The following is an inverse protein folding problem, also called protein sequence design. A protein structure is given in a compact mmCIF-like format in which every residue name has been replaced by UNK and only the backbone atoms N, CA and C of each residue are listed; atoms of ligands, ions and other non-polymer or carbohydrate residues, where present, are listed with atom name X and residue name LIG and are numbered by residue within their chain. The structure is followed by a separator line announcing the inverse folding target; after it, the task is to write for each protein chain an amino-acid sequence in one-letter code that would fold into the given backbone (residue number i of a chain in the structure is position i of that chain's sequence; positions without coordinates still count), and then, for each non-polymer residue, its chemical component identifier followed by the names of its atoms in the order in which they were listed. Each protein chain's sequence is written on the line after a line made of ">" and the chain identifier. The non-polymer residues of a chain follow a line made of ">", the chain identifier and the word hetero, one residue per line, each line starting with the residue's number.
data_IF_439649168334
#
_entry.id   IF_439649168334
#
_cell.length_a   1.000
_cell.length_b   1.000
_cell.length_c   1.000
_cell.angle_alpha   90.00
_cell.angle_beta   90.00
_cell.angle_gamma   90.00
#
_symmetry.space_group_name_H-M   'P 1'
#
loop_
_entity.id
_entity.type
_entity.pdbx_description
1 polymer ?
#
# COMPACT_ATOMS: atom_id res chain seq x y z
N UNK A 1 37.22 -18.61 -71.11
CA UNK A 1 37.52 -19.75 -70.20
C UNK A 1 35.91 -19.81 -69.20
N UNK A 2 35.29 -20.39 -69.44
CA UNK A 2 34.78 -21.62 -69.55
C UNK A 2 35.50 -22.65 -68.93
N UNK A 3 34.87 -23.59 -67.95
CA UNK A 3 33.74 -23.93 -67.61
C UNK A 3 32.98 -24.26 -66.09
N UNK A 4 32.32 -24.27 -65.96
CA UNK A 4 30.82 -25.25 -65.72
C UNK A 4 30.82 -26.42 -65.29
N UNK A 5 29.75 -26.54 -64.27
CA UNK A 5 29.37 -27.92 -63.28
C UNK A 5 30.33 -29.08 -62.75
N UNK A 6 29.78 -29.97 -61.27
CA UNK A 6 28.38 -30.82 -61.62
C UNK A 6 28.91 -31.10 -60.06
N UNK A 7 27.46 -31.36 -59.09
CA UNK A 7 26.46 -32.32 -59.28
C UNK A 7 26.90 -33.56 -58.78
N UNK A 8 26.60 -34.76 -57.79
CA UNK A 8 25.40 -34.63 -56.94
C UNK A 8 25.61 -35.77 -56.07
N UNK A 9 24.31 -36.88 -55.83
CA UNK A 9 24.14 -37.88 -55.56
C UNK A 9 24.99 -38.21 -53.67
N UNK A 10 24.38 -38.71 -52.87
CA UNK A 10 22.68 -39.85 -53.15
C UNK A 10 22.42 -39.86 -51.91
N UNK A 11 21.18 -40.65 -52.11
CA UNK A 11 20.30 -40.90 -50.57
C UNK A 11 19.62 -42.54 -50.30
N UNK A 12 19.36 -43.04 -49.18
CA UNK A 12 18.26 -43.91 -48.56
C UNK A 12 18.62 -44.14 -47.09
N UNK A 13 18.18 -44.22 -46.37
CA UNK A 13 16.15 -44.66 -46.29
C UNK A 13 16.62 -45.82 -45.35
N UNK A 14 16.21 -45.73 -43.97
CA UNK A 14 15.63 -46.80 -43.11
C UNK A 14 15.87 -48.09 -42.70
N UNK A 15 16.19 -49.03 -41.39
CA UNK A 15 14.59 -48.77 -40.66
C UNK A 15 14.97 -49.41 -39.23
N UNK A 16 14.20 -49.14 -38.11
CA UNK A 16 14.17 -49.34 -36.65
C UNK A 16 14.79 -50.40 -36.32
N UNK A 17 15.29 -50.22 -35.00
CA UNK A 17 14.31 -51.13 -33.68
C UNK A 17 14.67 -50.84 -32.22
N UNK A 18 14.47 -51.29 -31.25
CA UNK A 18 14.19 -51.30 -29.87
C UNK A 18 14.49 -50.68 -28.94
N UNK A 19 13.99 -50.50 -27.38
CA UNK A 19 13.66 -49.65 -26.53
C UNK A 19 14.47 -49.96 -25.47
N UNK A 20 14.25 -49.63 -24.38
CA UNK A 20 14.30 -48.14 -23.96
C UNK A 20 15.29 -47.75 -22.81
N UNK A 21 15.41 -46.02 -23.03
CA UNK A 21 16.32 -45.64 -21.15
C UNK A 21 15.58 -44.69 -20.79
N UNK A 22 15.14 -45.04 -19.41
CA UNK A 22 14.49 -43.77 -18.60
C UNK A 22 14.78 -42.62 -18.88
N UNK A 23 14.15 -41.63 -18.98
CA UNK A 23 15.03 -40.14 -18.13
C UNK A 23 13.60 -39.97 -17.60
N UNK A 24 13.65 -38.99 -16.21
CA UNK A 24 12.45 -39.00 -15.30
C UNK A 24 11.94 -37.90 -15.59
N UNK A 25 10.50 -37.24 -15.56
CA UNK A 25 9.12 -36.47 -15.88
C UNK A 25 9.87 -35.42 -15.52
N UNK A 26 9.31 -34.67 -15.39
CA UNK A 26 9.69 -33.28 -14.87
C UNK A 26 8.44 -32.62 -14.00
N UNK A 27 8.65 -32.14 -12.85
CA UNK A 27 7.51 -31.66 -12.11
C UNK A 27 7.14 -30.40 -12.43
N UNK A 28 6.18 -30.26 -13.28
CA UNK A 28 4.94 -29.21 -12.93
C UNK A 28 4.96 -27.88 -12.83
N UNK A 29 3.92 -27.39 -13.06
CA UNK A 29 3.50 -25.85 -13.44
C UNK A 29 3.47 -25.41 -12.24
N UNK A 30 4.40 -24.31 -11.58
CA UNK A 30 4.55 -24.08 -10.04
C UNK A 30 3.00 -22.62 -9.44
N UNK A 31 2.41 -23.15 -9.76
CA UNK A 31 0.87 -22.51 -9.71
C UNK A 31 1.27 -20.77 -9.25
N UNK A 32 1.21 -19.90 -9.68
CA UNK A 32 1.27 -18.66 -9.31
C UNK A 32 0.79 -18.32 -8.19
N UNK A 33 0.84 -18.61 -6.40
CA UNK A 33 0.05 -18.16 -5.33
C UNK A 33 -0.59 -16.85 -5.68
N UNK A 34 -1.84 -16.56 -5.95
CA UNK A 34 -2.86 -14.97 -5.72
C UNK A 34 -1.77 -14.35 -4.56
N UNK A 35 -1.51 -13.34 -4.09
CA UNK A 35 -1.40 -12.40 -3.18
C UNK A 35 -2.24 -12.93 -2.32
N UNK A 36 -2.20 -13.32 -1.05
CA UNK A 36 -3.46 -13.51 -0.04
C UNK A 36 -3.73 -11.72 0.05
N UNK A 37 -5.17 -11.46 0.34
CA UNK A 37 -5.73 -10.20 0.96
C UNK A 37 -5.16 -10.18 2.10
N UNK A 38 -4.02 -9.33 2.60
CA UNK A 38 -3.52 -9.11 3.48
C UNK A 38 -4.75 -8.33 4.33
N UNK A 39 -5.02 -8.49 5.53
CA UNK A 39 -6.28 -7.66 5.95
C UNK A 39 -5.57 -6.12 6.43
N UNK A 40 -6.65 -5.14 6.21
CA UNK A 40 -5.81 -3.67 6.37
C UNK A 40 -5.77 -3.60 7.76
N UNK A 41 -6.03 -4.35 8.85
CA UNK A 41 -5.58 -4.35 9.87
C UNK A 41 -4.26 -4.74 10.56
N UNK A 42 -3.86 -5.88 9.73
CA UNK A 42 -2.68 -6.68 9.85
C UNK A 42 -1.47 -5.80 8.76
N UNK A 43 -1.89 -4.97 7.79
CA UNK A 43 -0.92 -3.86 7.11
C UNK A 43 -0.63 -3.07 7.64
N UNK A 44 -2.12 -2.16 8.53
CA UNK A 44 -1.67 -0.97 9.45
C UNK A 44 -0.97 -1.68 10.91
N UNK A 45 -0.63 -2.67 11.23
CA UNK A 45 0.01 -3.22 12.34
C UNK A 45 1.72 -4.02 11.90
N UNK A 46 1.64 -4.39 10.47
CA UNK A 46 3.38 -4.71 9.69
C UNK A 46 4.04 -3.63 9.34
N UNK A 47 3.12 -2.61 8.27
CA UNK A 47 3.87 -1.32 7.02
C UNK A 47 4.67 -0.80 8.16
N UNK A 48 4.55 -0.77 9.22
CA UNK A 48 5.48 0.31 10.03
C UNK A 48 7.50 -0.43 10.26
N UNK A 49 7.79 -1.55 10.06
CA UNK A 49 8.79 -2.39 10.74
C UNK A 49 9.16 -2.66 9.78
N UNK A 50 8.95 -3.40 8.49
CA UNK A 50 9.62 -3.80 7.04
C UNK A 50 10.61 -2.84 6.71
N UNK A 51 11.75 -3.51 6.79
CA UNK A 51 12.64 -3.14 5.73
C UNK A 51 13.16 -3.94 4.31
N UNK A 52 12.55 -4.69 3.78
CA UNK A 52 12.72 -5.68 2.61
C UNK A 52 11.60 -5.00 1.49
N UNK A 53 12.37 -4.25 0.38
CA UNK A 53 11.56 -3.69 -0.53
C UNK A 53 10.52 -4.72 -0.66
N UNK A 54 10.68 -6.20 -1.37
CA UNK A 54 10.02 -7.36 -1.85
C UNK A 54 9.24 -7.62 -0.94
N UNK A 55 8.60 -7.55 0.61
CA UNK A 55 7.98 -8.22 1.05
C UNK A 55 7.33 -6.96 1.74
N UNK A 56 7.34 -5.34 1.31
CA UNK A 56 6.77 -4.33 1.60
C UNK A 56 5.26 -4.46 1.16
N UNK A 57 4.28 -4.10 1.74
CA UNK A 57 2.78 -3.98 0.85
C UNK A 57 2.60 -3.09 0.22
N UNK A 58 1.45 -3.48 -0.84
CA UNK A 58 1.66 -1.79 -1.53
C UNK A 58 1.55 -0.84 -0.27
N UNK A 59 1.50 0.32 -0.81
CA UNK A 59 1.33 2.07 -0.56
C UNK A 59 -0.74 2.21 -0.32
N UNK A 60 -0.58 3.07 0.44
CA UNK A 60 -2.46 3.22 0.06
C UNK A 60 -2.42 4.53 -0.65
N UNK A 61 -3.63 4.65 -1.60
CA UNK A 61 -3.55 5.71 -2.65
C UNK A 61 -5.17 4.84 -2.97
N UNK A 62 -5.72 6.18 -4.04
CA UNK A 62 -7.30 6.35 -4.32
C UNK A 62 -7.33 6.59 -5.76
N UNK A 63 -8.64 6.60 -6.37
CA UNK A 63 -8.68 7.57 -7.44
C UNK A 63 -8.46 8.78 -7.57
N UNK A 64 -9.09 9.28 -6.45
CA UNK A 64 -8.69 10.90 -6.23
C UNK A 64 -7.36 11.40 -5.89
N UNK A 65 -6.94 10.36 -5.56
CA UNK A 65 -5.02 10.58 -5.25
C UNK A 65 -4.28 10.79 -7.18
N UNK A 66 -4.73 10.42 -7.94
CA UNK A 66 -4.49 10.49 -9.29
C UNK A 66 -5.02 11.60 -10.16
N UNK A 67 -4.00 12.49 -10.31
CA UNK A 67 -4.10 13.89 -11.42
C UNK A 67 -3.57 13.72 -12.74
N UNK A 68 -4.56 14.29 -14.07
CA UNK A 68 -3.59 14.58 -14.91
C UNK A 68 -3.69 15.79 -15.55
N UNK A 69 -2.75 16.36 -16.02
CA UNK A 69 -2.67 17.85 -16.68
C UNK A 69 -1.36 18.25 -17.90
N UNK A 70 -1.66 18.52 -19.29
CA UNK A 70 -0.75 18.37 -20.26
C UNK A 70 0.30 17.36 -20.01
N UNK A 71 -0.23 16.66 -20.33
CA UNK A 71 0.19 15.31 -20.40
C UNK A 71 1.54 14.78 -19.48
N UNK A 72 1.24 15.43 -17.64
CA UNK A 72 1.35 14.62 -16.65
C UNK A 72 0.72 14.47 -16.10
N UNK A 73 1.06 13.29 -15.26
CA UNK A 73 0.09 12.35 -14.47
C UNK A 73 1.04 12.28 -13.16
N UNK A 74 0.06 12.36 -12.19
CA UNK A 74 0.62 12.97 -10.60
C UNK A 74 -0.29 11.30 -9.92
N UNK A 75 0.63 10.87 -9.05
CA UNK A 75 -0.36 9.57 -7.94
C UNK A 75 0.37 10.17 -6.60
N UNK A 76 -0.58 10.12 -5.54
CA UNK A 76 0.02 10.12 -4.25
C UNK A 76 -0.18 9.10 -3.40
N UNK A 77 0.81 8.51 -2.71
CA UNK A 77 0.81 7.48 -2.07
C UNK A 77 1.14 7.54 -0.73
N UNK A 78 0.42 6.88 0.35
CA UNK A 78 0.63 6.82 1.79
C UNK A 78 1.22 5.55 2.00
N UNK A 79 2.69 6.08 2.92
CA UNK A 79 3.40 4.50 3.81
C UNK A 79 2.82 4.74 4.95
N UNK A 80 1.94 4.26 5.60
CA UNK A 80 2.63 4.24 7.71
C UNK A 80 4.32 4.01 7.85
N UNK A 81 4.63 4.56 8.51
CA UNK A 81 6.11 4.68 9.49
C UNK A 81 6.10 4.85 10.82
N UNK A 82 6.69 3.67 11.43
CA UNK A 82 6.93 4.16 12.62
C UNK A 82 8.66 4.33 13.34
N UNK A 83 9.38 4.37 11.68
CA UNK A 83 10.19 4.98 12.05
C UNK A 83 10.82 5.76 10.55
N UNK A 84 11.69 6.94 11.12
CA UNK A 84 12.04 8.10 10.10
C UNK A 84 13.82 7.40 9.66
N UNK A 85 13.96 5.99 9.61
CA UNK A 85 15.34 5.41 9.66
C UNK A 85 15.54 5.54 7.80
N UNK A 86 17.24 6.46 7.38
CA UNK A 86 16.97 6.42 6.20
C UNK A 86 16.86 5.01 5.53
N UNK A 87 16.97 4.08 6.07
CA UNK A 87 16.84 2.19 5.86
C UNK A 87 15.32 1.94 5.36
N UNK A 88 14.43 2.51 5.96
CA UNK A 88 13.26 2.40 5.86
C UNK A 88 12.52 2.90 4.48
N UNK A 89 12.79 4.42 4.81
CA UNK A 89 12.52 5.14 3.66
C UNK A 89 13.02 4.90 2.01
N UNK A 90 14.21 4.51 2.57
CA UNK A 90 14.74 3.84 0.87
C UNK A 90 14.18 2.31 0.75
N UNK A 91 13.87 1.88 1.40
CA UNK A 91 12.94 0.23 1.33
C UNK A 91 12.03 0.29 0.39
N UNK A 92 10.62 1.54 0.84
CA UNK A 92 9.36 2.28 0.32
C UNK A 92 9.94 2.92 -0.93
N UNK A 93 10.95 3.65 -1.32
CA UNK A 93 11.30 4.31 -2.62
C UNK A 93 11.10 2.99 -2.89
N UNK A 94 11.94 2.39 -3.05
CA UNK A 94 12.40 0.46 -3.72
C UNK A 94 11.11 0.07 -4.17
N UNK A 95 10.44 0.20 -2.79
CA UNK A 95 8.78 -0.78 -3.32
C UNK A 95 8.51 -0.30 -4.35
N UNK A 96 8.15 1.36 -4.33
CA UNK A 96 7.63 2.32 -4.91
C UNK A 96 7.85 2.14 -6.43
N UNK A 97 9.02 1.97 -6.49
CA UNK A 97 9.65 2.17 -7.98
C UNK A 97 9.93 0.29 -8.92
N UNK A 98 10.19 -0.24 -7.82
CA UNK A 98 10.29 -1.74 -8.35
C UNK A 98 9.06 -2.91 -8.63
N UNK A 99 7.94 -1.95 -7.59
CA UNK A 99 6.66 -3.54 -7.71
C UNK A 99 5.21 -2.51 -7.75
N UNK A 100 5.52 -0.98 -7.45
CA UNK A 100 4.34 -0.20 -7.48
C UNK A 100 3.96 0.20 -8.50
N UNK A 101 5.03 1.23 -9.56
CA UNK A 101 4.84 2.09 -10.50
C UNK A 101 4.52 0.80 -11.77
N UNK A 102 5.93 -0.14 -11.97
CA UNK A 102 5.64 -1.42 -13.13
C UNK A 102 4.11 -1.74 -13.29
N UNK A 103 3.74 -1.90 -11.58
CA UNK A 103 2.17 -2.50 -11.77
C UNK A 103 0.62 -1.54 -12.62
N UNK A 104 1.48 -0.33 -12.69
CA UNK A 104 0.16 0.60 -13.43
C UNK A 104 -0.12 0.04 -14.44
N UNK A 105 -0.90 0.38 -15.24
CA UNK A 105 -1.61 0.23 -16.70
C UNK A 105 -1.21 0.99 -17.03
N UNK A 106 -0.32 0.63 -17.96
CA UNK A 106 0.70 1.71 -19.33
C UNK A 106 -0.32 2.36 -20.23
N UNK A 107 -1.84 2.38 -20.04
CA UNK A 107 -2.58 3.72 -20.70
C UNK A 107 -3.47 4.91 -19.89
N UNK A 108 -2.70 4.46 -18.91
CA UNK A 108 -3.33 5.26 -17.55
C UNK A 108 -1.58 6.28 -17.36
N UNK A 109 -0.45 5.71 -18.23
CA UNK A 109 0.71 7.08 -18.26
C UNK A 109 0.64 7.96 -19.38
N UNK A 110 1.41 8.70 -19.34
CA UNK A 110 1.66 9.65 -20.40
C UNK A 110 2.33 8.96 -21.45
N UNK A 111 2.06 9.60 -22.58
CA UNK A 111 2.22 8.73 -24.07
C UNK A 111 3.91 8.41 -24.16
N UNK A 112 5.24 8.89 -23.69
CA UNK A 112 6.54 8.51 -23.22
C UNK A 112 6.68 7.35 -22.83
N UNK A 113 5.70 6.70 -21.87
CA UNK A 113 5.76 5.85 -21.21
C UNK A 113 4.44 4.65 -21.47
N UNK A 114 3.60 4.70 -22.08
CA UNK A 114 2.79 3.92 -22.76
C UNK A 114 2.79 2.47 -23.01
N UNK A 115 4.37 2.76 -23.91
CA UNK A 115 4.99 1.68 -24.74
C UNK A 115 6.49 1.32 -23.97
N UNK A 116 6.58 1.92 -22.77
CA UNK A 116 7.74 1.23 -21.61
C UNK A 116 7.28 0.26 -20.97
N UNK A 117 8.39 -0.82 -21.63
CA UNK A 117 8.47 -2.02 -20.49
C UNK A 117 8.11 -1.84 -19.06
N UNK A 118 8.18 -3.00 -18.24
CA UNK A 118 7.39 -2.74 -17.18
C UNK A 118 8.20 -1.63 -15.81
N UNK A 119 9.51 -2.51 -16.01
CA UNK A 119 10.99 -1.82 -15.49
C UNK A 119 11.19 -0.51 -15.80
N UNK A 120 10.54 0.08 -16.92
CA UNK A 120 10.94 1.57 -17.56
C UNK A 120 9.57 2.21 -17.42
N UNK A 121 8.89 1.98 -16.68
CA UNK A 121 7.52 3.14 -16.20
C UNK A 121 7.85 3.61 -15.05
N UNK A 122 8.80 3.77 -14.16
CA UNK A 122 9.09 4.78 -13.32
C UNK A 122 8.93 6.04 -13.45
N UNK A 123 8.69 6.63 -12.65
CA UNK A 123 8.16 7.96 -12.15
C UNK A 123 9.56 8.89 -12.49
N UNK A 124 9.29 10.19 -12.94
CA UNK A 124 10.18 10.84 -13.35
C UNK A 124 10.48 11.37 -12.23
N UNK A 125 9.93 11.99 -11.08
CA UNK A 125 10.16 12.08 -10.31
C UNK A 125 9.46 11.64 -8.82
N UNK A 126 9.80 11.32 -7.59
CA UNK A 126 8.69 10.90 -6.45
C UNK A 126 9.66 11.40 -5.41
N UNK A 127 8.74 12.82 -5.33
CA UNK A 127 8.44 14.05 -4.38
C UNK A 127 7.89 13.25 -2.62
N UNK A 128 9.03 13.80 -1.92
CA UNK A 128 8.19 12.40 -0.69
C UNK A 128 8.12 14.07 0.76
N UNK A 129 7.11 13.84 1.46
CA UNK A 129 7.51 14.67 2.80
C UNK A 129 6.81 13.70 4.08
N UNK A 130 8.18 13.22 5.10
CA UNK A 130 7.54 12.90 6.17
C UNK A 130 7.16 13.17 7.72
N UNK A 131 6.48 12.58 8.17
CA UNK A 131 6.44 12.78 9.93
C UNK A 131 6.12 11.56 10.72
N UNK A 132 6.46 11.56 11.55
CA UNK A 132 6.82 10.07 12.46
C UNK A 132 7.00 10.75 13.72
N UNK A 133 6.69 10.46 14.88
CA UNK A 133 6.31 10.48 16.37
C UNK A 133 7.63 9.41 16.79
N UNK A 134 8.71 9.79 17.62
CA UNK A 134 9.71 9.18 17.91
C UNK A 134 9.60 9.21 19.28
N UNK A 135 10.56 8.48 20.47
CA UNK A 135 11.07 9.02 21.54
C UNK A 135 12.03 9.82 21.62
N UNK A 136 12.37 10.36 21.84
CA UNK A 136 13.02 11.52 21.87
C UNK A 136 14.75 10.98 22.75
N UNK A 137 15.89 11.12 22.49
CA UNK A 137 17.10 10.11 22.65
C UNK A 137 17.10 10.46 24.44
N UNK A 138 17.37 9.55 24.81
CA UNK A 138 17.96 9.35 26.43
C UNK A 138 16.38 9.19 27.41
N UNK A 139 15.44 9.45 26.77
CA UNK A 139 14.32 9.38 27.09
C UNK A 139 13.75 7.53 27.67
N UNK A 140 12.71 7.23 28.39
CA UNK A 140 12.18 5.80 28.69
C UNK A 140 11.15 5.84 27.71
N UNK A 141 9.99 6.80 27.51
CA UNK A 141 8.46 6.92 27.34
C UNK A 141 7.74 6.69 28.42
N UNK A 142 8.23 6.84 29.49
CA UNK A 142 7.65 6.36 30.65
C UNK A 142 7.24 7.56 31.43
N UNK A 143 8.01 8.77 31.05
CA UNK A 143 8.09 10.22 31.64
C UNK A 143 6.52 11.02 31.09
N UNK A 144 5.73 10.12 30.17
CA UNK A 144 4.82 11.00 29.69
C UNK A 144 4.62 11.35 28.07
N UNK A 145 4.04 12.52 27.83
CA UNK A 145 3.73 13.05 26.26
C UNK A 145 5.28 13.65 25.92
N UNK A 146 5.97 14.32 26.80
CA UNK A 146 7.35 15.02 26.70
C UNK A 146 8.52 14.10 26.54
N UNK A 147 8.51 13.02 26.67
CA UNK A 147 9.56 11.76 26.27
C UNK A 147 9.11 11.56 24.92
N UNK A 148 8.40 12.28 23.42
CA UNK A 148 8.49 12.03 22.72
C UNK A 148 8.47 12.96 21.52
N UNK A 149 8.85 13.18 20.41
CA UNK A 149 9.01 14.35 19.54
C UNK A 149 8.53 13.73 18.24
N UNK A 150 8.37 14.60 17.04
CA UNK A 150 8.26 14.75 16.04
C UNK A 150 9.59 14.66 15.07
N UNK A 151 10.36 13.30 14.51
CA UNK A 151 11.04 13.79 13.53
C UNK A 151 10.39 13.75 12.28
N UNK A 152 10.43 14.82 11.14
CA UNK A 152 10.17 15.38 9.63
C UNK A 152 11.21 15.43 9.05
N UNK A 153 10.72 15.02 7.51
CA UNK A 153 12.00 15.40 6.68
C UNK A 153 11.15 15.03 5.02
N UNK A 154 11.98 16.28 3.98
CA UNK A 154 11.22 16.52 2.67
C UNK A 154 12.29 15.59 1.45
N UNK A 155 12.10 15.69 0.47
CA UNK A 155 12.95 15.34 -0.74
C UNK A 155 11.82 15.56 -2.23
N UNK A 156 12.55 16.65 -2.79
CA UNK A 156 12.11 17.28 -3.64
C UNK A 156 12.16 16.83 -5.02
N UNK A 157 13.80 15.50 -5.04
CA UNK A 157 13.45 14.55 -6.49
C UNK A 157 13.65 15.46 -7.55
N UNK A 158 14.53 16.69 -7.75
CA UNK A 158 13.90 17.50 -8.51
C UNK A 158 12.90 18.65 -8.70
N UNK A 159 11.55 18.13 -8.47
CA UNK A 159 10.09 18.94 -8.22
C UNK A 159 10.51 20.08 -7.78
N UNK A 160 11.80 20.81 -7.29
CA UNK A 160 12.06 21.96 -6.23
C UNK A 160 11.07 23.13 -5.70
N UNK A 161 10.83 23.12 -4.33
CA UNK A 161 9.60 23.11 -3.75
C UNK A 161 8.46 22.50 -3.42
N UNK A 162 8.25 21.17 -4.29
CA UNK A 162 7.11 19.97 -4.19
C UNK A 162 7.05 19.70 -2.90
N UNK A 163 8.23 19.08 -2.30
CA UNK A 163 7.82 18.34 -0.56
C UNK A 163 7.45 19.15 0.43
N UNK A 164 7.81 20.43 0.24
CA UNK A 164 7.11 21.27 1.68
C UNK A 164 5.79 21.46 1.02
N UNK A 165 4.74 21.52 0.20
CA UNK A 165 3.84 21.51 -0.24
C UNK A 165 3.29 20.18 0.06
N UNK A 166 3.42 18.68 0.32
CA UNK A 166 3.67 17.43 0.62
C UNK A 166 3.49 17.73 2.49
N UNK A 167 4.80 18.11 2.47
CA UNK A 167 4.94 18.32 3.96
C UNK A 167 3.83 19.13 4.64
N UNK A 168 3.54 20.36 4.00
CA UNK A 168 2.23 20.98 4.60
C UNK A 168 0.63 20.94 4.29
N UNK A 169 0.46 19.67 3.64
CA UNK A 169 -0.75 18.97 4.20
C UNK A 169 -0.85 18.17 4.95
N UNK A 170 0.26 17.33 5.45
CA UNK A 170 0.16 16.53 6.42
C UNK A 170 0.04 16.97 7.51
N UNK A 171 0.87 18.49 8.16
CA UNK A 171 1.03 19.15 8.78
C UNK A 171 -0.82 19.77 8.62
N UNK A 172 -1.06 20.22 7.95
CA UNK A 172 -2.72 20.97 7.86
C UNK A 172 -3.61 19.32 8.30
N UNK A 173 -3.20 18.10 8.22
CA UNK A 173 -4.29 17.11 8.39
C UNK A 173 -3.84 16.50 9.92
N UNK A 174 -2.86 16.87 10.33
CA UNK A 174 -2.53 16.49 11.61
C UNK A 174 -1.61 15.21 11.50
N UNK A 175 -1.60 14.77 10.64
CA UNK A 175 -0.82 13.48 10.46
C UNK A 175 0.48 13.17 10.88
N UNK A 176 0.92 12.04 11.73
CA UNK A 176 2.37 11.05 12.06
C UNK A 176 2.45 9.88 11.10
N UNK A 177 3.10 9.63 11.80
CA UNK A 177 3.93 8.03 11.47
C UNK A 177 3.24 7.54 10.08
N UNK A 178 3.44 8.65 9.15
CA UNK A 178 3.71 8.36 7.38
C UNK A 178 4.32 9.16 7.51
N UNK A 179 4.82 8.43 5.75
CA UNK A 179 5.52 8.90 4.79
C UNK A 179 4.40 8.90 3.57
N UNK A 180 3.96 10.36 3.17
CA UNK A 180 3.65 10.46 1.62
C UNK A 180 4.68 10.97 0.44
N UNK A 181 4.40 10.07 -0.54
CA UNK A 181 5.24 10.39 -1.98
C UNK A 181 4.02 10.89 -2.55
N UNK A 182 4.71 11.51 -3.60
CA UNK A 182 3.85 12.00 -5.05
C UNK A 182 4.85 11.80 -6.28
N UNK A 183 4.21 11.08 -6.78
CA UNK A 183 5.17 10.71 -8.21
C UNK A 183 4.54 11.25 -9.30
N UNK A 184 5.47 11.58 -10.16
CA UNK A 184 4.93 12.53 -11.66
C UNK A 184 5.75 11.45 -12.12
N UNK A 185 5.01 11.28 -13.70
CA UNK A 185 5.29 11.43 -14.62
C UNK A 185 5.18 12.39 -15.74
N UNK A 186 6.09 12.73 -15.99
CA UNK A 186 6.61 14.10 -17.15
C UNK A 186 6.47 13.70 -18.00
N UNK A 187 4.94 14.41 -18.75
CA UNK A 187 5.11 13.94 -20.98
C UNK A 187 5.64 14.68 -21.42
N UNK A 188 6.47 15.90 -21.01
CA UNK A 188 7.16 16.96 -21.89
C UNK A 188 6.58 18.35 -22.17
N UNK A 189 5.23 18.72 -21.25
CA UNK A 189 4.64 20.28 -21.09
C UNK A 189 5.50 20.47 -19.36
N UNK A 190 5.80 21.96 -19.23
CA UNK A 190 6.14 22.57 -18.52
C UNK A 190 4.90 23.55 -17.89
N UNK A 191 4.07 22.40 -16.63
CA UNK A 191 3.06 23.23 -16.09
C UNK A 191 3.19 24.53 -15.37
N UNK A 192 4.33 25.01 -14.52
CA UNK A 192 4.78 25.94 -14.32
C UNK A 192 3.96 26.00 -12.70
N UNK A 193 3.80 26.74 -12.18
CA UNK A 193 3.20 26.82 -10.79
C UNK A 193 1.86 26.05 -10.61
N UNK A 194 1.41 25.52 -11.18
CA UNK A 194 0.03 24.80 -11.12
C UNK A 194 0.33 23.80 -10.23
N UNK A 195 1.86 22.95 -10.80
CA UNK A 195 1.88 21.71 -10.37
C UNK A 195 1.90 21.44 -8.89
N UNK A 196 2.19 22.99 -7.86
CA UNK A 196 1.91 22.94 -6.54
C UNK A 196 0.85 22.85 -6.03
N UNK A 197 -0.25 22.97 -7.03
CA UNK A 197 -1.39 23.19 -6.44
C UNK A 197 -1.96 21.01 -6.53
N UNK A 198 -1.64 20.64 -7.80
CA UNK A 198 -1.37 19.05 -8.46
C UNK A 198 -1.03 18.42 -7.33
N UNK A 199 0.47 18.57 -6.68
CA UNK A 199 0.94 17.99 -5.76
C UNK A 199 0.05 18.01 -4.59
N UNK A 200 -0.17 19.37 -3.99
CA UNK A 200 -0.95 19.01 -2.77
C UNK A 200 -2.38 18.46 -3.11
N UNK A 201 -3.10 18.49 -3.83
CA UNK A 201 -4.72 18.07 -3.85
C UNK A 201 -4.48 16.41 -4.11
N UNK A 202 -3.50 15.77 -4.71
CA UNK A 202 -3.05 14.54 -4.75
C UNK A 202 -2.40 13.89 -3.18
N UNK A 203 -2.00 14.91 -3.08
CA UNK A 203 -1.40 14.62 -1.37
C UNK A 203 -2.72 14.45 -0.61
N UNK A 204 -3.53 15.20 -0.70
CA UNK A 204 -4.42 15.54 0.57
C UNK A 204 -5.80 14.24 0.26
N UNK A 205 -5.81 13.84 -0.97
CA UNK A 205 -6.50 12.41 -1.31
C UNK A 205 -6.36 11.48 -0.91
N UNK A 206 -5.15 11.14 -1.06
CA UNK A 206 -4.31 9.79 -0.56
C UNK A 206 -4.22 9.97 0.94
N UNK A 207 -3.63 11.20 1.66
CA UNK A 207 -3.46 10.76 3.38
C UNK A 207 -4.95 11.04 3.87
N UNK A 208 -6.37 11.28 3.26
CA UNK A 208 -7.66 11.75 3.87
C UNK A 208 -8.03 10.47 3.83
N UNK A 209 -8.03 9.32 2.36
CA UNK A 209 -7.95 8.04 2.00
C UNK A 209 -7.10 7.18 3.37
N UNK A 210 -6.27 7.49 3.53
CA UNK A 210 -5.47 6.80 4.43
C UNK A 210 -6.08 6.69 6.36
N UNK A 211 -6.18 7.44 6.68
CA UNK A 211 -6.62 8.53 7.88
C UNK A 211 -8.34 7.48 7.37
N UNK A 212 -9.02 7.97 6.64
CA UNK A 212 -10.28 7.19 7.08
C UNK A 212 -10.13 5.59 7.17
N UNK A 213 -9.54 4.89 6.11
CA UNK A 213 -9.03 3.76 6.30
C UNK A 213 -8.45 3.21 8.00
N UNK A 214 -7.41 4.05 8.68
CA UNK A 214 -7.20 4.06 9.96
C UNK A 214 -8.34 3.79 10.82
N UNK A 215 -9.20 4.99 11.19
CA UNK A 215 -10.32 5.34 12.01
C UNK A 215 -11.57 3.90 11.40
N UNK A 216 -11.68 3.47 10.15
CA UNK A 216 -12.47 2.37 9.83
C UNK A 216 -11.55 1.07 10.78
N UNK A 217 -10.75 1.12 10.94
CA UNK A 217 -9.99 -0.58 11.38
C UNK A 217 -10.29 -0.10 12.94
N UNK A 218 -10.41 0.87 13.45
CA UNK A 218 -10.27 1.29 14.93
C UNK A 218 -11.74 0.88 15.01
N UNK A 219 -12.54 1.24 14.42
CA UNK A 219 -13.94 1.37 14.30
C UNK A 219 -14.63 -0.39 15.03
N UNK A 220 -13.99 -0.91 13.40
CA UNK A 220 -14.13 -2.41 13.27
C UNK A 220 -13.44 -3.11 14.56
N UNK A 221 -12.25 -2.89 15.22
CA UNK A 221 -11.67 -3.53 16.71
C UNK A 221 -12.62 -3.25 17.20
N UNK A 222 -12.97 -2.03 17.40
CA UNK A 222 -13.94 -1.46 19.13
C UNK A 222 -15.21 -2.50 18.67
N UNK A 223 -16.08 -2.17 17.25
CA UNK A 223 -17.51 -3.09 17.14
C UNK A 223 -16.68 -4.75 17.67
N UNK A 224 -15.93 -5.57 17.30
CA UNK A 224 -15.77 -6.83 17.45
C UNK A 224 -15.93 -7.18 18.97
N UNK A 225 -14.82 -6.26 19.48
CA UNK A 225 -15.05 -6.39 21.16
C UNK A 225 -16.08 -6.23 22.18
N UNK A 226 -17.36 -4.85 21.76
CA UNK A 226 -18.11 -5.07 21.81
C UNK A 226 -19.25 -5.76 21.48
N UNK A 227 -19.04 -7.10 20.46
CA UNK A 227 -19.50 -7.94 19.87
C UNK A 227 -19.21 -8.85 20.87
N UNK A 228 -17.91 -8.89 21.39
CA UNK A 228 -18.07 -10.33 22.42
C UNK A 228 -18.36 -10.00 23.74
N UNK A 229 -18.36 -8.69 24.58
CA UNK A 229 -18.63 -8.34 25.38
C UNK A 229 -20.10 -8.72 25.69
N UNK A 230 -21.09 -8.40 24.39
CA UNK A 230 -22.17 -8.58 24.15
C UNK A 230 -23.14 -9.85 24.29
N UNK A 231 -21.97 -10.44 23.95
CA UNK A 231 -22.34 -12.22 23.92
C UNK A 231 -21.91 -12.91 25.20
N UNK A 232 -21.12 -12.55 25.93
CA UNK A 232 -20.60 -13.22 27.24
C UNK A 232 -21.74 -12.42 28.10
N UNK A 233 -21.93 -11.51 28.12
CA UNK A 233 -23.26 -11.06 28.97
C UNK A 233 -24.42 -11.51 28.76
N UNK A 234 -24.68 -11.94 27.29
CA UNK A 234 -25.73 -12.86 26.98
C UNK A 234 -25.56 -14.39 27.27
N UNK A 235 -24.77 -15.15 27.29
CA UNK A 235 -24.08 -16.11 27.28
C UNK A 235 -23.61 -16.53 28.23
N UNK A 236 -23.31 -16.47 29.53
CA UNK A 236 -22.34 -16.46 30.53
C UNK A 236 -21.84 -18.08 30.42
N UNK A 237 -20.39 -17.89 30.43
CA UNK A 237 -20.02 -19.16 30.38
C UNK A 237 -19.83 -20.21 29.14
N UNK A 238 -19.99 -19.47 28.07
CA UNK A 238 -19.98 -19.99 26.64
C UNK A 238 -19.26 -18.70 26.20
N UNK A 239 -18.08 -19.91 25.46
CA UNK A 239 -17.11 -19.56 24.29
C UNK A 239 -17.65 -18.56 22.88
N UNK A 240 -17.17 -17.27 22.54
CA UNK A 240 -17.62 -17.58 21.05
C UNK A 240 -16.99 -18.20 20.20
N UNK A 241 -17.51 -18.78 18.94
CA UNK A 241 -16.88 -19.47 18.38
C UNK A 241 -16.32 -18.57 16.88
N UNK A 242 -17.11 -17.66 16.66
CA UNK A 242 -16.65 -17.35 15.57
C UNK A 242 -16.87 -15.61 15.89
N UNK A 243 -16.01 -14.75 15.24
CA UNK A 243 -16.21 -13.61 15.74
C UNK A 243 -16.92 -12.88 14.85
N UNK A 244 -17.58 -11.90 14.66
CA UNK A 244 -18.69 -11.44 13.61
C UNK A 244 -17.83 -10.58 12.88
N UNK A 245 -17.16 -10.85 11.23
CA UNK A 245 -16.65 -9.92 10.51
C UNK A 245 -17.56 -8.65 9.63
N UNK A 246 -16.82 -7.73 9.53
CA UNK A 246 -17.35 -6.59 8.90
C UNK A 246 -16.68 -5.90 7.37
N UNK A 247 -16.65 -7.03 6.53
CA UNK A 247 -15.75 -6.90 5.51
C UNK A 247 -16.11 -6.01 4.66
N UNK A 248 -17.29 -5.51 4.69
CA UNK A 248 -17.84 -4.37 3.65
C UNK A 248 -18.53 -3.36 4.58
N UNK A 249 -17.84 -2.73 5.76
CA UNK A 249 -17.86 -1.88 6.17
C UNK A 249 -17.50 -0.28 5.88
N UNK A 250 -18.59 0.32 5.73
CA UNK A 250 -18.37 2.03 5.96
C UNK A 250 -18.05 2.73 7.08
N UNK A 251 -17.32 3.68 6.62
CA UNK A 251 -16.97 4.49 8.04
C UNK A 251 -19.14 5.22 8.73
N UNK A 252 -19.74 5.51 8.17
CA UNK A 252 -21.08 5.32 8.10
C UNK A 252 -21.67 4.66 8.95
N UNK A 253 -21.99 3.51 8.31
CA UNK A 253 -22.37 2.10 9.16
C UNK A 253 -21.35 1.48 10.44
N UNK A 254 -20.15 1.82 10.47
CA UNK A 254 -19.30 1.40 11.71
C UNK A 254 -20.25 2.49 12.78
N UNK A 255 -20.37 3.81 12.38
CA UNK A 255 -21.20 4.92 13.07
C UNK A 255 -22.38 4.46 13.76
N UNK A 256 -23.05 3.86 12.97
CA UNK A 256 -24.15 3.74 13.29
C UNK A 256 -24.38 2.20 14.13
N UNK A 257 -23.91 1.02 13.68
CA UNK A 257 -23.26 -0.17 14.66
C UNK A 257 -23.06 0.23 15.81
N UNK A 258 -21.94 1.38 15.93
CA UNK A 258 -21.33 1.67 17.22
C UNK A 258 -22.29 2.23 18.55
N UNK A 259 -22.95 2.66 17.71
CA UNK A 259 -24.44 3.74 18.63
C UNK A 259 -25.50 2.26 19.09
N UNK A 260 -25.60 1.41 17.91
CA UNK A 260 -26.58 0.22 18.18
C UNK A 260 -25.66 -0.86 19.11
N UNK A 261 -24.76 -1.15 19.49
CA UNK A 261 -23.83 -2.03 20.27
C UNK A 261 -24.00 -1.16 21.70
N UNK A 262 -23.42 0.37 21.92
CA UNK A 262 -23.39 1.21 23.22
C UNK A 262 -24.96 0.71 23.79
N UNK A 263 -26.09 1.03 22.82
CA UNK A 263 -27.14 1.23 23.90
C UNK A 263 -28.17 -0.34 24.01
N UNK A 264 -27.14 -1.46 23.38
CA UNK A 264 -27.29 -3.00 23.63
C UNK A 264 -26.40 -3.13 24.86
N UNK A 265 -25.29 -2.73 25.43
CA UNK A 265 -24.50 -2.91 26.23
C UNK A 265 -25.17 -1.82 27.50
N UNK A 266 -25.30 -0.60 27.53
CA UNK A 266 -26.34 -0.18 28.61
C UNK A 266 -27.67 -0.67 29.05
N UNK A 267 -28.33 -1.53 28.25
CA UNK A 267 -30.02 -2.22 28.74
C UNK A 267 -29.37 -3.66 29.07
N UNK A 268 -28.28 -4.00 28.97
CA UNK A 268 -27.49 -5.49 29.82
C UNK A 268 -27.03 -4.82 31.18
N UNK A 269 -26.35 -3.83 31.11
CA UNK A 269 -25.25 -3.32 32.45
C UNK A 269 -26.91 -2.92 33.41
N UNK A 270 -28.01 -2.54 32.72
CA UNK A 270 -29.10 -1.99 33.82
C UNK A 270 -29.68 -3.57 34.28
N UNK A 271 -29.55 -4.39 33.38
CA UNK A 271 -30.72 -5.64 33.66
C UNK A 271 -30.00 -6.48 34.37
N UNK A 272 -28.55 -6.32 34.46
CA UNK A 272 -27.68 -6.54 35.50
C UNK A 272 -28.23 -5.95 37.18
N UNK A 273 -27.84 -4.59 36.60
CA UNK A 273 -28.25 -4.39 38.08
C UNK A 273 -29.59 -3.97 38.85
N UNK A 274 -30.44 -4.61 38.32
CA UNK A 274 -31.71 -4.87 38.64
C UNK A 274 -31.96 -6.04 39.19
N UNK A 275 -30.76 -7.08 39.15
CA UNK A 275 -31.35 -8.44 39.55
C UNK A 275 -30.47 -8.96 40.35
N UNK A 276 -30.18 -7.94 41.60
CA UNK A 276 -29.01 -8.13 42.93
C UNK A 276 -30.10 -7.53 44.01
#
# INVERSE_FOLDING_TARGET
>A
MVRARREEHGAKESISSSLPLKRSASPDDGARKNPSKISLSMWLASAGESTDPGQLPPPVTCAAARLEDRDSVFIGYVYPITSASPTAISARLENLKHTVHPAIPPATLPPPFQHASAQRRVSTHDIYAYRVLQLKRGRSGLGGPDDFGIEQGTEDDGESWGAEKVMRVIRELGASDVMVVVSRWYGGVLLGPVRFEHIQNVTRAALQHFLALEKLAHLRAKLQDMDRTIFTARHPGTKMNNVQEYPTLTLENAQRLLLARTKTLEVLEKRGAGSV
#
